data_IF_463698139474
#
_entry.id   IF_463698139474
#
_cell.length_a   1.000
_cell.length_b   1.000
_cell.length_c   1.000
_cell.angle_alpha   90.00
_cell.angle_beta   90.00
_cell.angle_gamma   90.00
#
_symmetry.space_group_name_H-M   'P 1'
#
loop_
_entity.id
_entity.type
_entity.pdbx_description
1 polymer ?
#
# COMPACT_ATOMS: atom_id res chain seq x y z
N UNK A 1 16.17 -2.77 -24.59
CA UNK A 1 15.33 -2.81 -25.88
C UNK A 1 14.77 -1.97 -26.23
N UNK A 2 13.93 -1.98 -27.63
CA UNK A 2 12.65 -1.01 -27.79
C UNK A 2 11.65 -1.93 -27.28
N UNK A 3 10.50 -1.48 -26.42
CA UNK A 3 9.54 -1.71 -26.08
C UNK A 3 8.85 -1.95 -27.26
N UNK A 4 7.87 -3.36 -27.27
CA UNK A 4 6.76 -3.57 -28.49
C UNK A 4 5.54 -3.51 -28.66
N UNK A 5 5.06 -2.82 -27.54
CA UNK A 5 3.85 -2.57 -27.14
C UNK A 5 3.58 -0.90 -26.60
N UNK A 6 3.12 -0.45 -26.98
CA UNK A 6 2.43 1.22 -26.30
C UNK A 6 1.41 1.56 -26.34
N UNK A 7 1.17 1.09 -24.99
CA UNK A 7 -0.95 1.36 -24.73
C UNK A 7 -0.94 2.58 -24.36
N UNK A 8 -2.11 3.74 -25.23
CA UNK A 8 -2.54 4.81 -24.96
C UNK A 8 -3.63 5.06 -23.52
N UNK A 9 -3.79 4.01 -23.16
CA UNK A 9 -5.16 3.62 -22.44
C UNK A 9 -4.92 2.46 -21.09
N UNK A 10 -5.39 2.58 -20.14
CA UNK A 10 -5.65 1.42 -18.90
C UNK A 10 -6.31 0.47 -19.60
N UNK A 11 -7.29 0.61 -20.37
CA UNK A 11 -8.11 -0.40 -21.39
C UNK A 11 -7.09 -1.30 -22.19
N UNK A 12 -6.66 -1.05 -23.17
CA UNK A 12 -5.38 -1.32 -23.45
C UNK A 12 -4.46 -2.06 -22.94
N UNK A 13 -3.54 -1.20 -22.02
CA UNK A 13 -2.69 -1.81 -20.88
C UNK A 13 -3.47 -3.34 -20.79
N UNK A 14 -4.49 -3.11 -20.28
CA UNK A 14 -5.29 -4.91 -19.25
C UNK A 14 -5.71 -5.42 -20.16
N UNK A 15 -5.76 -4.96 -21.57
CA UNK A 15 -5.27 -6.04 -22.71
C UNK A 15 -4.15 -7.04 -22.84
N UNK A 16 -3.24 -6.15 -22.59
CA UNK A 16 -1.95 -6.64 -22.78
C UNK A 16 -1.55 -7.92 -22.05
N UNK A 17 -1.95 -7.26 -20.23
CA UNK A 17 -1.83 -7.58 -19.12
C UNK A 17 -2.22 -8.98 -19.13
N UNK A 18 -4.01 -9.11 -19.57
CA UNK A 18 -4.66 -9.97 -19.65
C UNK A 18 -4.20 -11.56 -20.39
N UNK A 19 -2.99 -10.79 -21.56
CA UNK A 19 -2.21 -11.85 -22.05
C UNK A 19 -0.82 -12.52 -21.66
N UNK A 20 -0.95 -13.38 -21.18
CA UNK A 20 0.16 -14.31 -20.27
C UNK A 20 1.00 -14.61 -21.60
N UNK A 21 1.12 -14.83 -22.88
CA UNK A 21 1.97 -14.91 -23.66
C UNK A 21 2.80 -13.44 -24.08
N UNK A 22 2.09 -11.99 -23.33
CA UNK A 22 3.19 -10.85 -23.29
C UNK A 22 3.76 -10.77 -22.46
N UNK A 23 5.16 -10.36 -22.95
CA UNK A 23 6.30 -9.99 -21.48
C UNK A 23 5.72 -8.73 -21.02
N UNK A 24 5.84 -8.67 -19.74
CA UNK A 24 5.31 -7.05 -19.18
C UNK A 24 6.85 -6.08 -19.78
N UNK A 25 8.21 -6.79 -19.32
CA UNK A 25 9.18 -5.74 -19.76
C UNK A 25 8.92 -5.91 -21.28
N UNK A 26 7.79 -5.99 -22.17
CA UNK A 26 8.13 -5.20 -23.58
C UNK A 26 7.26 -4.52 -24.04
N UNK A 27 6.63 -3.70 -22.61
CA UNK A 27 5.04 -3.06 -22.25
C UNK A 27 6.13 -1.75 -22.57
N UNK A 28 5.44 -0.36 -22.90
CA UNK A 28 5.67 1.40 -22.79
C UNK A 28 4.88 1.96 -22.16
N UNK A 29 4.95 1.69 -20.60
CA UNK A 29 4.00 2.53 -20.28
C UNK A 29 4.21 4.06 -19.84
N UNK A 30 5.13 4.79 -20.66
CA UNK A 30 5.28 6.00 -20.15
C UNK A 30 3.86 6.85 -20.49
N UNK A 31 2.63 6.49 -21.23
CA UNK A 31 1.33 7.32 -21.83
C UNK A 31 0.54 6.77 -20.48
N UNK A 32 0.65 5.58 -19.68
CA UNK A 32 0.13 5.62 -18.84
C UNK A 32 -0.51 6.25 -17.59
N UNK A 33 -1.42 6.99 -17.18
CA UNK A 33 -1.69 7.44 -15.47
C UNK A 33 -2.55 7.37 -14.82
N UNK A 34 -3.17 5.70 -14.93
CA UNK A 34 -3.77 5.61 -14.13
C UNK A 34 -3.42 3.72 -14.37
N UNK A 35 -3.56 3.04 -12.99
CA UNK A 35 -3.01 1.70 -13.43
C UNK A 35 -3.95 1.06 -12.12
N UNK A 36 -5.31 1.97 -12.11
CA UNK A 36 -6.11 1.26 -11.34
C UNK A 36 -7.11 -0.72 -11.79
N UNK A 37 -6.80 -1.00 -10.59
CA UNK A 37 -7.28 -2.21 -10.47
C UNK A 37 -6.60 -3.39 -11.64
N UNK A 38 -5.34 -3.36 -12.49
CA UNK A 38 -4.75 -3.56 -13.24
C UNK A 38 -4.47 -5.05 -12.94
N UNK A 39 -4.32 -5.53 -11.87
CA UNK A 39 -3.69 -7.28 -12.11
C UNK A 39 -4.58 -7.71 -10.75
N UNK A 40 -5.99 -6.95 -10.24
CA UNK A 40 -7.07 -7.42 -9.96
C UNK A 40 -7.77 -8.82 -9.70
N UNK A 41 -7.60 -9.53 -8.59
CA UNK A 41 -7.53 -11.29 -8.75
C UNK A 41 -6.59 -11.58 -9.73
N UNK A 42 -5.69 -11.50 -10.30
CA UNK A 42 -4.45 -11.74 -11.00
C UNK A 42 -4.15 -13.39 -10.57
N UNK A 43 -4.45 -14.24 -11.83
CA UNK A 43 -3.57 -15.11 -10.98
C UNK A 43 -2.27 -15.70 -11.34
N UNK A 44 -1.62 -14.46 -12.50
CA UNK A 44 -0.34 -14.76 -12.93
C UNK A 44 0.61 -14.73 -11.87
N UNK A 45 1.22 -15.51 -12.27
CA UNK A 45 2.72 -16.09 -11.23
C UNK A 45 4.31 -15.27 -11.92
N UNK A 46 3.72 -15.55 -13.18
CA UNK A 46 5.62 -14.38 -13.95
C UNK A 46 4.74 -12.75 -13.84
N UNK A 47 5.86 -12.16 -13.32
CA UNK A 47 5.75 -10.44 -13.47
C UNK A 47 7.26 -10.21 -14.07
N UNK A 48 7.79 -10.78 -14.38
CA UNK A 48 9.33 -10.88 -14.90
C UNK A 48 9.38 -9.42 -15.87
N UNK A 49 9.77 -8.38 -15.51
CA UNK A 49 9.88 -7.19 -16.99
C UNK A 49 8.83 -6.03 -15.96
N UNK A 50 7.84 -6.14 -15.13
CA UNK A 50 7.48 -5.12 -14.32
C UNK A 50 8.15 -4.45 -13.77
N UNK A 51 9.30 -4.37 -13.25
CA UNK A 51 10.33 -3.51 -12.66
C UNK A 51 10.70 -2.31 -13.84
N UNK A 52 10.59 -2.83 -14.94
CA UNK A 52 11.22 -1.73 -15.40
C UNK A 52 9.99 -0.66 -16.50
N UNK A 53 8.91 -1.06 -16.22
CA UNK A 53 7.69 -0.16 -16.31
C UNK A 53 7.76 1.33 -15.94
N UNK A 54 7.55 2.26 -16.51
CA UNK A 54 7.58 3.41 -16.45
C UNK A 54 6.14 4.60 -15.48
N UNK A 55 6.24 4.40 -14.09
CA UNK A 55 5.65 4.70 -13.47
C UNK A 55 5.52 6.07 -13.15
N UNK A 56 6.00 7.22 -13.56
CA UNK A 56 6.43 8.72 -13.28
C UNK A 56 5.23 9.41 -13.33
N UNK A 57 4.18 8.91 -14.43
CA UNK A 57 3.34 9.96 -14.68
C UNK A 57 1.66 9.42 -14.40
N UNK A 58 2.16 8.16 -13.12
CA UNK A 58 0.97 7.64 -12.62
C UNK A 58 0.42 8.29 -11.89
N UNK A 59 -0.89 8.66 -11.25
CA UNK A 59 -1.35 9.37 -10.02
C UNK A 59 -2.36 8.47 -9.45
N UNK A 60 -2.91 7.52 -9.63
CA UNK A 60 -3.65 6.64 -9.14
C UNK A 60 -3.16 4.68 -9.21
N UNK A 61 -3.00 4.22 -8.28
CA UNK A 61 -2.42 2.95 -8.23
C UNK A 61 -3.88 1.85 -7.82
N UNK A 62 -4.82 2.16 -7.15
CA UNK A 62 -5.95 1.95 -6.74
C UNK A 62 -6.40 0.70 -6.78
N UNK A 63 -6.36 -0.52 -5.83
CA UNK A 63 -6.26 -2.11 -6.04
C UNK A 63 -5.75 -2.64 -7.04
N UNK A 64 -4.58 -1.80 -7.65
CA UNK A 64 -3.52 -2.52 -8.46
C UNK A 64 -3.32 -3.81 -8.58
N UNK A 65 -3.00 -4.47 -7.23
CA UNK A 65 -2.79 -6.08 -6.97
C UNK A 65 -3.99 -6.28 -5.90
N UNK A 66 -5.17 -6.05 -5.95
CA UNK A 66 -6.00 -6.45 -5.17
C UNK A 66 -6.26 -8.05 -5.22
N UNK A 67 -6.05 -9.00 -4.25
CA UNK A 67 -5.94 -10.34 -4.04
C UNK A 67 -4.97 -10.88 -5.36
N UNK A 68 -3.78 -10.17 -5.83
CA UNK A 68 -3.50 -11.11 -6.63
C UNK A 68 -2.14 -11.66 -5.89
N UNK A 69 -2.52 -12.98 -5.14
CA UNK A 69 -2.29 -14.15 -4.40
C UNK A 69 -0.87 -14.36 -4.86
N UNK A 70 -0.16 -14.52 -5.87
CA UNK A 70 1.00 -14.63 -6.34
C UNK A 70 2.08 -13.79 -6.57
N UNK A 71 1.30 -12.54 -6.94
CA UNK A 71 2.13 -11.26 -6.18
C UNK A 71 3.58 -10.93 -5.24
N UNK A 72 4.73 -11.33 -5.96
CA UNK A 72 5.75 -11.10 -5.03
C UNK A 72 7.23 -10.22 -5.71
N UNK A 73 6.67 -9.77 -6.48
CA UNK A 73 8.04 -9.40 -7.27
C UNK A 73 8.67 -7.95 -7.16
N UNK A 74 9.89 -7.11 -7.42
CA UNK A 74 10.35 -6.73 -6.68
C UNK A 74 10.23 -5.17 -7.64
N UNK A 75 9.07 -4.17 -6.90
CA UNK A 75 9.01 -2.64 -7.59
C UNK A 75 9.80 -1.37 -6.80
N UNK A 76 10.48 -1.45 -5.92
CA UNK A 76 10.89 -0.51 -4.84
C UNK A 76 11.41 0.46 -5.71
N UNK A 77 11.77 0.44 -7.39
CA UNK A 77 12.20 0.74 -8.15
C UNK A 77 11.62 2.22 -9.09
N UNK A 78 9.82 1.46 -8.77
CA UNK A 78 9.00 2.59 -9.18
C UNK A 78 8.99 4.00 -8.62
N UNK A 79 8.94 5.18 -9.85
CA UNK A 79 8.62 6.16 -9.44
C UNK A 79 7.08 6.34 -9.38
N UNK A 80 6.57 6.42 -8.05
CA UNK A 80 5.61 6.87 -7.31
C UNK A 80 5.46 8.39 -6.92
N UNK A 81 6.22 9.30 -6.92
CA UNK A 81 6.31 10.53 -6.29
C UNK A 81 4.57 11.12 -6.82
N UNK A 82 4.26 11.16 -8.04
CA UNK A 82 2.85 11.84 -8.65
C UNK A 82 1.79 10.60 -8.19
N UNK A 83 1.79 9.70 -7.40
CA UNK A 83 0.61 8.99 -6.91
C UNK A 83 -0.14 9.88 -5.59
N UNK A 84 -1.23 9.85 -5.69
CA UNK A 84 -1.80 9.85 -4.51
C UNK A 84 -3.30 9.04 -4.03
N UNK A 85 -3.62 8.17 -4.75
CA UNK A 85 -4.10 7.27 -4.10
C UNK A 85 -3.51 6.12 -4.15
N UNK A 86 -3.17 5.07 -3.03
CA UNK A 86 -2.79 3.25 -2.56
C UNK A 86 -3.33 2.62 -2.63
N UNK A 87 -5.03 3.23 -2.04
CA UNK A 87 -6.08 2.33 -1.77
C UNK A 87 -6.31 0.57 -2.56
N UNK A 88 -6.05 -0.18 -1.52
CA UNK A 88 -5.88 -1.57 -1.25
C UNK A 88 -4.96 -1.53 -2.52
N UNK A 89 -3.86 -1.09 -2.97
CA UNK A 89 -2.72 -1.59 -3.60
C UNK A 89 -2.82 -3.00 -4.05
N UNK A 90 -2.24 -3.86 -2.52
CA UNK A 90 -1.40 -5.02 -2.57
C UNK A 90 -2.60 -5.74 -1.35
N UNK A 91 -3.94 -5.47 -1.33
CA UNK A 91 -4.94 -5.89 -0.09
C UNK A 91 -5.23 -7.50 -0.51
N UNK A 92 -4.68 -8.14 0.17
CA UNK A 92 -4.93 -9.86 -0.51
C UNK A 92 -3.52 -10.61 -0.82
N UNK A 93 -2.85 -9.61 -1.07
CA UNK A 93 -1.33 -9.89 -1.46
C UNK A 93 -0.40 -10.91 -0.02
N UNK A 94 -1.20 -11.92 -0.17
CA UNK A 94 -0.75 -12.78 1.16
C UNK A 94 0.70 -13.24 1.18
N UNK A 95 1.85 -12.93 0.03
CA UNK A 95 2.97 -13.60 -0.73
C UNK A 95 3.85 -12.53 -0.85
N UNK A 96 3.00 -11.03 -1.03
CA UNK A 96 4.10 -10.04 -0.54
C UNK A 96 5.02 -10.18 0.48
N UNK A 97 6.13 -9.42 -0.09
CA UNK A 97 7.01 -8.71 1.14
C UNK A 97 8.55 -8.42 0.50
N UNK A 98 8.01 -7.35 -0.73
CA UNK A 98 9.20 -6.59 -1.24
C UNK A 98 9.21 -5.16 -0.55
N UNK A 99 10.90 -5.00 -0.21
CA UNK A 99 11.43 -3.42 0.17
C UNK A 99 10.67 -2.68 -0.98
N UNK A 100 10.16 -1.17 0.06
CA UNK A 100 8.82 -0.42 -0.28
C UNK A 100 9.64 1.06 0.26
N UNK A 101 11.10 1.16 0.78
CA UNK A 101 11.76 2.27 1.91
C UNK A 101 11.80 3.27 0.89
N UNK A 102 12.28 2.98 -0.31
CA UNK A 102 12.69 3.80 -1.64
C UNK A 102 11.63 4.50 -2.24
N UNK A 103 10.60 4.31 -1.95
CA UNK A 103 9.35 5.27 -2.28
C UNK A 103 9.05 6.25 -1.89
N UNK A 104 8.93 7.04 -2.39
CA UNK A 104 8.23 8.75 -2.45
C UNK A 104 7.03 8.58 -2.61
N UNK A 105 6.29 8.46 -1.24
CA UNK A 105 4.97 8.68 -0.75
C UNK A 105 4.37 10.03 -0.75
N UNK A 106 5.46 11.30 -0.12
CA UNK A 106 5.10 12.49 0.33
C UNK A 106 3.71 12.61 -0.93
N UNK A 107 3.09 12.50 -1.90
CA UNK A 107 1.99 13.01 -2.47
C UNK A 107 0.59 12.35 -1.97
N UNK A 108 0.76 11.05 -1.38
CA UNK A 108 0.03 10.17 -0.99
C UNK A 108 -1.13 10.53 0.29
N UNK A 109 -2.73 10.81 -0.32
CA UNK A 109 -3.56 11.28 0.65
C UNK A 109 -4.18 10.20 1.04
N UNK A 110 -4.39 8.93 0.45
CA UNK A 110 -5.36 7.65 0.65
C UNK A 110 -4.40 6.13 1.03
N UNK A 111 -3.69 5.62 1.83
CA UNK A 111 -3.50 4.26 2.00
C UNK A 111 -4.56 3.61 2.69
N UNK A 112 -5.74 3.32 2.19
CA UNK A 112 -6.75 2.92 3.42
C UNK A 112 -6.73 1.33 2.35
N UNK A 113 -6.38 -0.35 3.63
CA UNK A 113 -6.45 -1.04 3.33
C UNK A 113 -5.06 -1.51 2.27
N UNK A 114 -3.95 -0.74 1.92
CA UNK A 114 -2.45 -0.72 1.09
C UNK A 114 -1.99 -2.52 1.31
N UNK A 115 -1.96 -2.55 2.89
CA UNK A 115 -1.40 -4.00 3.19
C UNK A 115 -2.46 -4.85 3.52
N UNK A 116 -3.74 -4.90 3.60
CA UNK A 116 -4.64 -5.63 4.38
C UNK A 116 -4.49 -6.84 3.94
N UNK A 117 -4.69 -8.20 4.74
CA UNK A 117 -4.74 -9.26 4.53
C UNK A 117 -2.84 -9.76 3.51
N UNK A 118 -2.21 -9.11 3.70
CA UNK A 118 -0.76 -9.14 3.22
C UNK A 118 -0.04 -9.87 4.56
N UNK A 119 -0.11 -11.04 4.43
CA UNK A 119 0.19 -11.95 6.19
C UNK A 119 1.43 -12.44 6.15
N UNK A 120 2.17 -12.45 4.84
CA UNK A 120 3.56 -12.32 4.88
C UNK A 120 4.82 -10.90 5.40
N UNK A 121 3.79 -9.89 4.74
CA UNK A 121 4.39 -8.33 5.18
C UNK A 121 5.35 -8.09 6.06
N UNK A 122 6.23 -7.56 6.06
CA UNK A 122 7.43 -7.13 6.84
C UNK A 122 8.53 -6.19 6.31
N UNK A 123 8.21 -5.26 5.90
CA UNK A 123 9.31 -4.77 5.11
C UNK A 123 9.18 -3.27 6.07
N UNK A 124 10.37 -2.25 6.38
CA UNK A 124 10.55 -1.33 6.78
C UNK A 124 9.79 0.08 5.74
N UNK A 125 8.79 0.55 6.68
CA UNK A 125 8.09 2.15 6.26
C UNK A 125 8.47 3.28 6.71
N UNK A 126 9.02 3.23 7.81
CA UNK A 126 9.39 4.45 8.96
C UNK A 126 9.96 5.28 8.36
N UNK A 127 10.68 5.55 7.23
CA UNK A 127 11.13 6.88 6.63
C UNK A 127 10.05 7.65 5.40
N UNK A 128 9.00 6.92 5.21
CA UNK A 128 7.88 7.58 4.17
C UNK A 128 7.30 8.61 5.28
N UNK A 129 7.54 9.26 4.00
CA UNK A 129 6.73 10.88 4.52
C UNK A 129 5.16 10.89 4.20
N UNK A 130 4.48 10.21 5.63
CA UNK A 130 2.95 10.60 5.59
C UNK A 130 2.13 11.47 5.61
N UNK A 131 2.73 12.57 6.03
CA UNK A 131 1.97 14.09 6.67
C UNK A 131 1.18 15.02 5.88
N UNK A 132 0.97 13.99 4.52
CA UNK A 132 -0.38 14.53 3.68
C UNK A 132 -1.52 12.98 3.63
N UNK A 133 -1.19 12.25 4.72
CA UNK A 133 -2.27 11.07 4.63
C UNK A 133 -3.18 11.18 5.31
N UNK A 134 -4.73 11.15 5.23
CA UNK A 134 -5.94 11.17 6.08
C UNK A 134 -6.42 10.09 6.11
N UNK A 135 -6.52 8.59 5.04
CA UNK A 135 -7.03 7.63 5.35
C UNK A 135 -5.97 6.61 5.72
N UNK A 136 -6.13 6.05 6.60
CA UNK A 136 -4.87 4.61 6.88
C UNK A 136 -5.72 3.67 7.52
N UNK A 137 -7.61 3.20 7.73
CA UNK A 137 -8.03 2.22 8.34
C UNK A 137 -7.62 1.15 7.27
N UNK A 138 -7.88 -0.11 8.15
CA UNK A 138 -7.39 -1.50 7.60
C UNK A 138 -5.80 -1.47 6.95
N UNK A 139 -4.95 -0.42 6.66
CA UNK A 139 -3.92 -0.49 6.27
C UNK A 139 -2.75 -1.34 6.51
N UNK A 140 -3.00 -2.50 7.52
CA UNK A 140 -2.27 -3.35 8.10
C UNK A 140 -3.37 -4.46 8.42
N UNK A 141 -4.37 -4.16 8.29
CA UNK A 141 -5.75 -5.79 8.81
C UNK A 141 -4.94 -6.50 8.48
N UNK A 142 -5.08 -7.70 9.48
CA UNK A 142 -4.67 -9.26 9.20
C UNK A 142 -3.22 -9.25 8.06
N UNK A 143 -2.12 -8.07 8.72
CA UNK A 143 -0.94 -8.42 8.17
C UNK A 143 -0.10 -9.19 9.35
N UNK A 144 -0.22 -10.45 9.56
CA UNK A 144 0.07 -11.08 11.01
C UNK A 144 1.45 -11.28 10.92
N UNK A 145 2.57 -10.73 10.17
CA UNK A 145 4.09 -10.75 10.34
C UNK A 145 4.74 -9.35 10.51
N UNK A 146 3.51 -8.36 10.35
CA UNK A 146 3.74 -6.67 10.10
C UNK A 146 4.24 -6.28 12.08
N UNK A 147 5.31 -6.32 11.90
CA UNK A 147 6.13 -5.73 13.30
C UNK A 147 7.25 -4.54 12.94
N UNK A 148 7.27 -3.57 12.05
CA UNK A 148 8.51 -2.55 11.87
C UNK A 148 7.95 -1.21 12.55
N UNK A 149 9.16 -0.40 12.85
CA UNK A 149 8.87 0.73 13.49
C UNK A 149 7.67 1.72 12.34
N UNK A 150 7.18 2.34 13.18
CA UNK A 150 6.24 3.47 12.39
C UNK A 150 6.42 4.71 13.36
N UNK A 151 7.40 5.20 14.56
CA UNK A 151 7.30 6.03 15.31
C UNK A 151 7.93 7.26 14.55
N UNK A 152 8.31 7.25 13.45
CA UNK A 152 9.04 8.43 12.68
C UNK A 152 7.48 9.39 12.14
N UNK A 153 6.11 8.57 11.90
CA UNK A 153 5.62 9.16 10.87
C UNK A 153 4.51 9.92 11.70
N UNK A 154 4.29 11.37 10.39
CA UNK A 154 3.70 12.68 11.22
C UNK A 154 1.37 11.94 10.88
N UNK A 155 1.25 12.30 11.95
CA UNK A 155 0.07 11.49 11.82
C UNK A 155 -0.73 12.96 11.72
N UNK A 156 -0.88 13.83 12.16
CA UNK A 156 -1.42 15.22 11.82
C UNK A 156 -2.53 15.28 11.08
N UNK A 157 -2.74 14.91 9.95
CA UNK A 157 -3.80 14.77 9.11
C UNK A 157 -4.18 13.53 9.03
N UNK A 158 -4.28 12.45 9.28
CA UNK A 158 -4.69 11.50 9.63
C UNK A 158 -6.25 12.05 10.64
N UNK A 159 -7.74 11.70 9.91
CA UNK A 159 -8.87 11.54 9.90
C UNK A 159 -9.75 9.94 10.34
N UNK A 160 -9.21 8.99 9.70
CA UNK A 160 -9.26 7.58 9.63
C UNK A 160 -8.53 6.69 9.80
N UNK A 161 -8.36 5.68 10.73
CA UNK A 161 -7.16 5.25 11.47
C UNK A 161 -8.58 3.43 11.75
N UNK A 162 -9.53 3.83 11.43
CA UNK A 162 -9.89 2.14 11.59
C UNK A 162 -9.55 0.82 11.80
N UNK A 163 -9.72 0.11 12.43
CA UNK A 163 -8.88 -1.35 11.72
C UNK A 163 -8.13 -1.54 11.62
N UNK A 164 -6.79 -0.32 12.04
CA UNK A 164 -5.84 -0.29 11.17
C UNK A 164 -4.63 -1.46 11.41
N UNK A 165 -4.49 -1.86 12.94
CA UNK A 165 -3.54 -3.29 13.26
C UNK A 165 -4.38 -4.47 13.60
N UNK A 166 -5.93 -4.19 12.87
CA UNK A 166 -6.58 -5.39 13.37
C UNK A 166 -6.17 -6.60 12.50
N UNK A 167 -5.98 -7.99 13.92
CA UNK A 167 -4.97 -9.07 13.45
C UNK A 167 -3.24 -9.38 13.78
N UNK A 168 -3.13 -7.93 13.47
CA UNK A 168 -1.82 -7.95 13.61
C UNK A 168 -1.13 -8.66 14.60
N UNK A 169 -1.30 -9.80 14.75
CA UNK A 169 -0.76 -10.50 16.53
C UNK A 169 0.79 -10.35 16.48
N UNK A 170 1.65 -10.21 15.74
CA UNK A 170 3.04 -9.61 15.83
C UNK A 170 3.06 -8.05 16.07
N UNK A 171 2.22 -7.43 16.15
CA UNK A 171 2.69 -5.61 16.34
C UNK A 171 2.60 -5.21 17.75
N UNK A 172 3.49 -5.05 17.67
CA UNK A 172 4.33 -4.33 18.91
C UNK A 172 4.93 -2.94 19.32
N UNK A 173 4.88 -2.16 18.24
CA UNK A 173 5.52 -1.07 17.85
C UNK A 173 5.33 0.37 18.96
N UNK A 174 6.09 0.65 19.32
CA UNK A 174 5.88 2.46 20.16
C UNK A 174 5.32 3.76 18.89
N UNK A 175 3.95 3.69 19.32
CA UNK A 175 2.82 4.89 18.37
C UNK A 175 2.66 6.09 19.42
N UNK A 176 3.23 5.58 20.45
CA UNK A 176 2.64 6.58 21.60
C UNK A 176 2.78 8.13 21.25
N UNK A 177 3.59 8.61 20.07
CA UNK A 177 4.13 9.85 19.65
C UNK A 177 3.38 10.48 18.20
N UNK A 178 1.86 9.68 18.18
CA UNK A 178 1.61 9.92 16.81
C UNK A 178 0.37 10.93 17.36
N UNK A 179 0.13 12.13 16.63
CA UNK A 179 -1.05 12.87 16.59
C UNK A 179 -2.07 12.15 16.20
N UNK A 180 -2.63 12.48 17.57
CA UNK A 180 -4.86 11.64 16.97
C UNK A 180 -5.66 12.76 17.35
N UNK A 181 -5.35 14.11 17.34
CA UNK A 181 -6.55 14.88 17.70
C UNK A 181 -6.81 15.39 16.26
N UNK A 182 -6.93 14.63 14.98
CA UNK A 182 -7.73 14.92 13.80
C UNK A 182 -8.65 13.80 13.56
N UNK A 183 -8.26 12.56 14.52
CA UNK A 183 -8.88 11.31 14.29
C UNK A 183 -10.46 11.26 14.69
N UNK A 184 -11.20 10.91 13.68
CA UNK A 184 -12.99 10.66 14.20
C UNK A 184 -13.07 9.09 13.70
N UNK A 185 -12.55 7.98 13.48
CA UNK A 185 -12.73 7.17 13.21
C UNK A 185 -11.28 6.04 13.86
N UNK A 186 -11.71 5.33 14.72
CA UNK A 186 -10.71 4.34 15.47
C UNK A 186 -11.33 3.26 15.94
N UNK A 187 -12.30 2.91 15.67
CA UNK A 187 -13.08 1.53 16.24
C UNK A 187 -12.23 0.19 15.52
N UNK A 188 -12.05 -0.14 16.51
CA UNK A 188 -11.44 -1.98 15.97
C UNK A 188 -10.47 -2.01 16.18
N UNK A 189 -9.14 -0.43 16.05
CA UNK A 189 -7.56 -0.20 15.71
C UNK A 189 -6.52 -1.70 16.11
N UNK A 190 -7.30 -2.11 17.46
CA UNK A 190 -6.21 -3.03 17.83
C UNK A 190 -7.02 -4.28 18.03
N UNK A 191 -7.96 -5.02 17.33
CA UNK A 191 -9.13 -5.98 17.47
C UNK A 191 -7.95 -7.32 16.74
N UNK A 192 -7.43 -8.05 18.07
CA UNK A 192 -6.65 -9.23 17.70
C UNK A 192 -5.38 -9.11 17.66
N UNK A 193 -5.01 -7.81 17.58
CA UNK A 193 -3.23 -7.59 17.60
C UNK A 193 -2.89 -8.36 19.35
N UNK A 194 -2.87 -9.43 19.50
CA UNK A 194 -2.71 -9.93 20.68
C UNK A 194 -1.20 -9.77 21.62
N UNK A 195 -0.41 -9.50 20.51
CA UNK A 195 1.05 -8.73 21.24
C UNK A 195 1.23 -7.25 21.45
N UNK A 196 0.45 -6.59 21.17
CA UNK A 196 0.43 -4.99 21.44
C UNK A 196 0.42 -4.48 22.77
N UNK A 197 1.11 -4.36 22.98
CA UNK A 197 1.13 -3.48 24.73
C UNK A 197 1.98 -2.39 24.88
N UNK A 198 1.71 -1.42 23.76
CA UNK A 198 2.46 -0.13 23.73
C UNK A 198 1.64 1.01 24.75
N UNK A 199 2.07 1.94 25.36
CA UNK A 199 1.22 2.88 26.39
C UNK A 199 0.89 3.69 25.29
N UNK A 200 -0.21 4.50 25.79
CA UNK A 200 -1.23 5.52 24.17
C UNK A 200 -1.81 6.65 25.09
N UNK A 201 -0.42 6.63 26.54
CA UNK A 201 -1.29 7.86 27.34
C UNK A 201 -1.78 9.67 26.48
N UNK A 202 -0.56 9.63 25.62
CA UNK A 202 -0.61 11.09 25.35
C UNK A 202 -1.48 10.96 23.80
N UNK A 203 -2.09 9.99 23.35
CA UNK A 203 -3.57 9.92 22.29
C UNK A 203 -3.87 10.98 22.55
N UNK A 204 -4.88 12.14 22.10
CA UNK A 204 -5.86 13.18 21.79
C UNK A 204 -7.40 12.08 21.19
N UNK A 205 -8.18 11.58 22.01
CA UNK A 205 -9.39 10.75 21.35
C UNK A 205 -10.36 11.70 21.43
N UNK A 206 -10.53 13.19 21.79
CA UNK A 206 -11.77 14.15 21.82
C UNK A 206 -12.49 14.17 20.78
N UNK A 207 -11.95 13.91 19.30
CA UNK A 207 -12.83 14.17 18.16
C UNK A 207 -13.30 12.63 17.67
N UNK A 208 -13.04 11.49 18.14
CA UNK A 208 -13.21 10.47 18.13
C UNK A 208 -14.55 10.16 18.19
N UNK A 209 -15.40 9.69 17.00
CA UNK A 209 -16.72 9.64 17.41
C UNK A 209 -17.31 8.17 17.13
N UNK A 210 -16.26 7.70 16.66
CA UNK A 210 -16.44 5.44 16.41
C UNK A 210 -15.71 4.94 16.53
#
# INVERSE_FOLDING_TARGET
MSKLYKPGSLKELRELENNEAVCLGDIDTSLITDMSWLFCDSKRTDFDGLETWDTSHVTTMERMFLRAKYFNHPIGNWDVSSVTNMECIFCGCSNFNQPLEDWDVSSVTNMESMFGCCSSFNQPLNDWDVSKVQKISCMFCEAEKFNQPLDKWDTSEVREMAWMFAGCTKFNQNIGMWDTSNVIRMEGMFEGAVCFNQPLNDWDVSNVRY
#
